data_IF_464524192507
#
_entry.id   IF_464524192507
#
_cell.length_a   1.000
_cell.length_b   1.000
_cell.length_c   1.000
_cell.angle_alpha   90.00
_cell.angle_beta   90.00
_cell.angle_gamma   90.00
#
_symmetry.space_group_name_H-M   'P 1'
#
loop_
_entity.id
_entity.type
_entity.pdbx_description
1 polymer ?
#
# COMPACT_ATOMS: atom_id res chain seq x y z
N UNK A 1 8.18 3.10 3.21
CA UNK A 1 6.63 4.04 2.68
C UNK A 1 7.15 5.03 1.85
N UNK A 2 8.30 5.91 1.65
CA UNK A 2 8.60 6.76 0.41
C UNK A 2 8.35 5.94 -0.29
N UNK A 3 8.98 5.15 -0.90
CA UNK A 3 9.54 4.48 -2.11
C UNK A 3 8.13 3.71 -2.71
N UNK A 4 7.28 3.13 -2.46
CA UNK A 4 6.39 2.66 -2.96
C UNK A 4 4.82 3.95 -2.91
N UNK A 5 5.11 4.48 -2.28
CA UNK A 5 3.97 6.11 -2.43
C UNK A 5 4.67 6.63 -3.73
N UNK A 6 5.88 7.07 -4.28
CA UNK A 6 6.50 7.56 -5.41
C UNK A 6 6.66 6.15 -6.85
N UNK A 7 6.17 5.26 -6.22
CA UNK A 7 5.83 4.19 -7.33
C UNK A 7 4.18 4.66 -7.57
N UNK A 8 3.80 4.48 -6.72
CA UNK A 8 2.18 4.19 -6.91
C UNK A 8 1.79 5.94 -7.84
N UNK A 9 2.67 7.02 -7.13
CA UNK A 9 2.53 8.46 -8.02
C UNK A 9 2.54 8.25 -9.49
N UNK A 10 4.27 7.39 -9.99
CA UNK A 10 4.46 6.95 -10.97
C UNK A 10 3.55 6.54 -12.03
N UNK A 11 2.49 5.50 -11.61
CA UNK A 11 1.35 5.24 -11.77
C UNK A 11 0.07 5.71 -12.35
N UNK A 12 0.14 7.17 -11.42
CA UNK A 12 -0.91 8.09 -11.74
C UNK A 12 -2.14 7.74 -10.78
N UNK A 13 -1.64 6.85 -9.69
CA UNK A 13 -2.48 7.36 -8.49
C UNK A 13 -2.19 8.34 -7.57
N UNK A 14 -3.76 8.79 -7.08
CA UNK A 14 -3.51 9.85 -6.12
C UNK A 14 -3.00 8.84 -4.84
N UNK A 15 -1.67 9.29 -3.75
CA UNK A 15 -1.53 8.75 -2.85
C UNK A 15 -1.45 10.32 -1.70
N UNK A 16 -2.29 9.84 -0.79
CA UNK A 16 -2.33 10.72 0.40
C UNK A 16 -1.74 9.66 2.04
N UNK A 17 -0.64 10.98 2.32
CA UNK A 17 -0.08 10.61 3.42
C UNK A 17 -0.89 10.66 4.97
N UNK A 18 -1.55 9.40 5.17
CA UNK A 18 -2.58 9.42 6.35
C UNK A 18 -1.83 9.96 8.02
N UNK A 19 -0.44 9.44 7.88
CA UNK A 19 0.52 9.21 9.16
C UNK A 19 2.16 8.65 8.70
N UNK A 20 3.18 8.40 9.38
CA UNK A 20 4.26 8.53 8.65
C UNK A 20 4.64 6.67 8.22
N UNK A 21 3.19 5.76 8.85
CA UNK A 21 3.50 4.83 8.01
C UNK A 21 2.06 3.82 7.25
N UNK A 22 1.58 5.34 7.40
CA UNK A 22 0.36 4.70 6.53
C UNK A 22 0.17 5.75 5.17
N UNK A 23 -0.49 5.02 4.01
CA UNK A 23 -0.91 5.81 3.38
C UNK A 23 -2.39 5.47 2.55
N UNK A 24 -2.96 6.47 1.95
CA UNK A 24 -4.53 6.37 1.38
C UNK A 24 -4.02 6.17 -0.50
N UNK A 25 -4.66 5.22 -1.09
CA UNK A 25 -4.33 5.39 -2.52
C UNK A 25 -5.57 4.92 -2.76
N UNK A 26 -5.72 6.23 -4.33
CA UNK A 26 -7.05 6.09 -4.70
C UNK A 26 -6.66 6.60 -6.22
N UNK A 27 -7.41 5.63 -6.73
CA UNK A 27 -7.51 5.39 -8.40
C UNK A 27 -8.25 6.50 -9.20
N UNK A 28 -8.59 7.71 -8.24
CA UNK A 28 -9.40 8.87 -8.61
C UNK A 28 -10.58 9.68 -7.51
N UNK A 29 -10.86 10.91 -7.68
CA UNK A 29 -11.52 11.63 -6.28
C UNK A 29 -12.92 10.82 -5.96
N UNK A 30 -13.22 9.93 -6.86
CA UNK A 30 -14.66 9.10 -6.91
C UNK A 30 -14.32 7.50 -6.06
N UNK A 31 -12.62 7.13 -6.27
CA UNK A 31 -12.37 5.53 -5.78
C UNK A 31 -12.50 5.58 -4.44
N UNK A 32 -12.96 4.38 -4.07
CA UNK A 32 -12.88 3.81 -2.36
C UNK A 32 -11.69 4.19 -1.75
N UNK A 33 -10.63 4.04 -2.29
CA UNK A 33 -9.12 4.30 -1.78
C UNK A 33 -8.73 3.05 -1.13
N UNK A 34 -7.86 2.99 -0.98
CA UNK A 34 -7.15 1.98 -0.26
C UNK A 34 -5.77 2.10 0.82
N UNK A 35 -6.17 2.04 2.00
CA UNK A 35 -5.19 2.31 2.99
C UNK A 35 -3.99 1.72 3.19
N UNK A 36 -2.86 1.19 2.91
CA UNK A 36 -1.96 0.90 2.93
C UNK A 36 -0.86 1.26 4.01
N UNK A 37 -0.49 0.33 4.75
CA UNK A 37 0.53 0.45 6.17
C UNK A 37 1.55 -0.26 5.87
N UNK A 38 2.76 0.41 6.88
CA UNK A 38 4.32 -0.51 7.02
C UNK A 38 4.09 -0.65 8.28
N UNK A 39 4.07 -1.72 8.66
CA UNK A 39 4.53 -2.51 9.63
C UNK A 39 5.14 -3.63 10.34
N UNK A 40 5.61 -3.96 11.49
CA UNK A 40 6.39 -5.12 11.64
C UNK A 40 5.44 -6.50 11.30
N UNK A 41 5.39 -7.34 11.51
CA UNK A 41 5.25 -8.82 11.18
C UNK A 41 5.64 -9.61 12.14
N UNK A 42 5.04 -9.84 13.23
CA UNK A 42 5.38 -11.00 14.33
C UNK A 42 6.05 -12.01 14.24
N UNK A 43 5.44 -13.01 12.77
CA UNK A 43 5.69 -14.08 12.63
C UNK A 43 6.88 -14.32 11.98
N UNK A 44 7.54 -12.67 11.45
CA UNK A 44 8.68 -13.25 10.28
C UNK A 44 10.01 -12.13 10.87
N UNK A 45 10.37 -12.71 12.39
CA UNK A 45 12.04 -11.48 12.81
C UNK A 45 11.49 -10.41 12.88
N UNK A 46 10.13 -9.34 12.80
CA UNK A 46 10.13 -8.44 13.29
C UNK A 46 10.37 -7.07 12.34
N UNK A 47 10.51 -8.21 10.62
CA UNK A 47 10.41 -7.42 9.54
C UNK A 47 9.19 -6.55 8.85
N UNK A 48 9.52 -5.49 8.49
CA UNK A 48 8.53 -5.01 8.13
C UNK A 48 7.69 -4.95 6.72
N UNK A 49 6.34 -5.32 6.21
CA UNK A 49 6.16 -5.42 5.55
C UNK A 49 4.38 -4.26 5.21
N UNK A 50 4.43 -4.89 3.88
CA UNK A 50 3.60 -3.80 3.43
C UNK A 50 2.12 -4.63 3.86
N UNK A 51 1.09 -3.69 4.28
CA UNK A 51 -0.05 -4.64 4.48
C UNK A 51 -1.40 -3.33 4.05
N UNK A 52 -2.26 -4.40 3.77
CA UNK A 52 -3.74 -3.08 3.69
C UNK A 52 -4.98 -3.65 4.51
N UNK A 53 -6.17 -2.87 4.47
CA UNK A 53 -7.34 -3.62 4.60
C UNK A 53 -6.57 -4.13 6.48
N UNK A 54 -6.21 -3.44 7.30
CA UNK A 54 -5.93 -3.73 8.67
C UNK A 54 -5.28 -5.12 8.93
N UNK A 55 -4.69 -5.91 7.68
CA UNK A 55 -3.90 -6.65 8.01
C UNK A 55 -3.98 -7.99 7.16
N UNK A 56 -4.29 -7.54 5.90
CA UNK A 56 -3.64 -8.41 4.49
C UNK A 56 -2.19 -8.10 4.30
N UNK A 57 -1.14 -9.21 4.12
CA UNK A 57 -0.21 -8.75 3.83
C UNK A 57 0.37 -8.66 3.01
N UNK A 58 1.05 -7.70 1.89
CA UNK A 58 1.63 -7.99 0.28
C UNK A 58 2.85 -8.37 0.52
N UNK A 59 3.72 -7.67 0.82
CA UNK A 59 5.31 -8.25 0.40
C UNK A 59 5.96 -7.38 1.55
N UNK A 60 7.17 -7.66 1.65
CA UNK A 60 8.31 -6.96 2.73
C UNK A 60 8.77 -5.77 2.20
N UNK A 61 9.04 -4.83 3.18
CA UNK A 61 8.97 -3.09 2.92
C UNK A 61 10.18 -3.01 2.08
N UNK A 62 10.99 -3.71 1.85
CA UNK A 62 12.26 -3.70 0.97
C UNK A 62 11.73 -4.44 -0.31
N UNK A 63 10.85 -4.59 -0.66
CA UNK A 63 10.07 -5.06 -2.53
C UNK A 63 9.01 -4.41 -2.47
N UNK A 64 9.41 -3.10 -2.66
CA UNK A 64 7.84 -1.96 -3.06
C UNK A 64 7.38 -1.92 -4.36
N UNK A 65 8.20 -2.72 -5.21
CA UNK A 65 7.48 -3.51 -6.93
C UNK A 65 6.62 -4.15 -6.35
N UNK A 66 6.38 -5.31 -5.57
CA UNK A 66 5.66 -6.36 -5.46
C UNK A 66 4.34 -6.01 -4.79
N UNK A 67 4.74 -5.03 -3.90
CA UNK A 67 3.25 -4.18 -2.71
C UNK A 67 2.61 -3.55 -4.55
N UNK A 68 3.72 -2.88 -5.23
CA UNK A 68 2.75 -2.15 -6.75
C UNK A 68 1.76 -3.01 -7.16
N UNK A 69 2.12 -4.12 -7.53
CA UNK A 69 1.61 -5.39 -8.44
C UNK A 69 0.44 -5.46 -7.34
N UNK A 70 0.42 -5.95 -6.57
CA UNK A 70 -0.85 -6.21 -6.09
C UNK A 70 -1.80 -5.10 -5.68
N UNK A 71 -1.37 -3.72 -5.35
CA UNK A 71 -2.39 -2.57 -4.82
C UNK A 71 -3.34 -2.25 -6.00
N UNK A 72 -2.20 -2.44 -7.48
CA UNK A 72 -2.66 -2.10 -8.74
C UNK A 72 -3.99 -3.04 -8.82
N UNK A 73 -4.05 -4.61 -8.49
CA UNK A 73 -4.83 -5.32 -9.00
C UNK A 73 -6.14 -5.27 -8.06
N UNK A 74 -5.91 -4.99 -6.33
CA UNK A 74 -6.93 -4.58 -5.65
C UNK A 74 -8.15 -3.41 -5.95
N UNK A 75 -6.80 -2.36 -6.28
CA UNK A 75 -7.59 -0.55 -7.15
C UNK A 75 -8.69 -1.19 -7.97
N UNK A 76 -8.22 -2.15 -8.79
CA UNK A 76 -8.85 -2.42 -10.07
C UNK A 76 -10.27 -3.19 -9.72
N UNK A 77 -10.14 -3.95 -9.05
CA UNK A 77 -11.09 -4.82 -8.25
C UNK A 77 -12.53 -4.00 -7.74
N UNK A 78 -11.78 -2.73 -7.46
CA UNK A 78 -13.04 -1.90 -6.35
C UNK A 78 -12.99 -2.69 -5.28
N UNK A 79 -12.74 -3.60 -5.02
CA UNK A 79 -12.67 -4.29 -3.62
C UNK A 79 -12.55 -3.86 -2.52
N UNK A 80 -13.63 -3.03 -1.55
CA UNK A 80 -12.76 -2.42 -0.11
C UNK A 80 -12.46 -3.79 0.80
#
# INVERSE_FOLDING_TARGET
>A
MAALAGLLRGQKYMVELLDGDRIQVTDGPDSRGLVVECRERDDDAGRHWFAYRGGIWISEADHPTDALVTLKAELRQGRP
#
